data_IF_877048715215
#
_entry.id   IF_877048715215
#
_cell.length_a   1.000
_cell.length_b   1.000
_cell.length_c   1.000
_cell.angle_alpha   90.00
_cell.angle_beta   90.00
_cell.angle_gamma   90.00
#
_symmetry.space_group_name_H-M   'P 1'
#
loop_
_entity.id
_entity.type
_entity.pdbx_description
1 polymer ?
#
# COMPACT_ATOMS: atom_id res chain seq x y z
N UNK A 1 -1.69 -14.30 -23.56
CA UNK A 1 -2.08 -13.74 -23.51
C UNK A 1 -0.61 -11.84 -22.82
N UNK A 2 -0.18 -12.33 -22.04
CA UNK A 2 1.35 -11.38 -21.34
C UNK A 2 1.57 -10.96 -22.26
N UNK A 3 2.38 -11.19 -23.58
CA UNK A 3 2.85 -10.65 -24.82
C UNK A 3 2.01 -9.35 -25.23
N UNK A 4 0.56 -9.79 -25.30
CA UNK A 4 -0.53 -9.68 -25.88
C UNK A 4 -0.96 -7.94 -25.56
N UNK A 5 -0.71 -8.18 -24.17
CA UNK A 5 -1.37 -7.25 -23.25
C UNK A 5 0.39 -5.82 -23.30
N UNK A 6 1.12 -6.72 -24.09
CA UNK A 6 2.66 -5.54 -23.86
C UNK A 6 2.53 -5.13 -24.61
N UNK A 7 2.41 -5.55 -26.16
CA UNK A 7 2.57 -5.07 -27.27
C UNK A 7 1.10 -4.18 -27.61
N UNK A 8 -0.22 -4.49 -26.95
CA UNK A 8 -0.63 -3.34 -27.58
C UNK A 8 -0.83 -2.46 -26.74
N UNK A 9 0.05 -2.44 -25.74
CA UNK A 9 -0.23 -0.74 -24.67
C UNK A 9 1.07 -0.47 -24.50
N UNK A 10 2.04 -0.90 -24.97
CA UNK A 10 3.75 -0.66 -24.64
C UNK A 10 3.97 0.99 -25.13
N UNK A 11 3.64 1.68 -26.09
CA UNK A 11 3.82 3.09 -26.18
C UNK A 11 3.27 3.85 -25.06
N UNK A 12 1.46 3.89 -24.69
CA UNK A 12 0.99 3.93 -23.75
C UNK A 12 2.07 4.16 -22.27
N UNK A 13 2.25 3.01 -22.26
CA UNK A 13 2.99 2.61 -20.71
C UNK A 13 4.19 3.08 -20.72
N UNK A 14 4.95 3.39 -21.76
CA UNK A 14 6.70 3.96 -22.09
C UNK A 14 6.19 5.28 -21.57
N UNK A 15 5.00 6.19 -21.89
CA UNK A 15 4.97 7.62 -22.00
C UNK A 15 4.82 7.89 -20.22
N UNK A 16 3.26 6.84 -19.78
CA UNK A 16 3.70 7.08 -18.31
C UNK A 16 4.98 6.38 -17.67
N UNK A 17 5.64 5.51 -17.65
CA UNK A 17 7.00 5.07 -17.12
C UNK A 17 7.85 6.69 -17.37
N UNK A 18 7.77 7.24 -18.94
CA UNK A 18 9.08 8.21 -18.83
C UNK A 18 8.57 9.81 -17.60
N UNK A 19 7.11 10.36 -18.07
CA UNK A 19 6.30 10.94 -16.85
C UNK A 19 6.87 10.64 -15.57
N UNK A 20 6.74 9.36 -15.13
CA UNK A 20 7.30 8.94 -13.81
C UNK A 20 8.50 9.40 -13.60
N UNK A 21 9.55 8.75 -14.01
CA UNK A 21 10.90 9.24 -14.26
C UNK A 21 11.43 10.64 -13.97
N UNK A 22 10.53 11.52 -14.56
CA UNK A 22 10.70 13.15 -15.04
C UNK A 22 10.06 13.23 -12.98
N UNK A 23 9.00 13.19 -12.93
CA UNK A 23 8.46 13.69 -11.46
C UNK A 23 9.22 13.21 -10.56
N UNK A 24 9.90 11.76 -10.81
CA UNK A 24 10.86 11.52 -9.15
C UNK A 24 11.65 12.43 -9.47
N UNK A 25 12.70 12.64 -10.31
CA UNK A 25 13.54 13.44 -10.85
C UNK A 25 13.80 14.50 -10.04
N UNK A 26 12.48 15.04 -10.10
CA UNK A 26 12.30 16.55 -9.77
C UNK A 26 11.58 16.55 -8.86
N UNK A 27 11.16 15.41 -7.34
CA UNK A 27 11.33 15.56 -6.41
C UNK A 27 12.32 15.88 -6.04
N UNK A 28 13.40 15.51 -6.11
CA UNK A 28 15.10 15.65 -5.67
C UNK A 28 15.51 16.83 -5.56
N UNK A 29 14.95 17.51 -6.03
CA UNK A 29 15.10 19.27 -6.64
C UNK A 29 15.18 19.66 -5.48
N UNK A 30 13.47 19.69 -4.77
CA UNK A 30 13.20 20.77 -3.91
C UNK A 30 14.12 20.15 -2.54
N UNK A 31 14.85 19.39 -1.89
CA UNK A 31 15.39 19.66 -0.73
C UNK A 31 16.93 19.72 -1.07
N UNK A 32 17.17 20.07 -2.02
CA UNK A 32 18.30 20.41 -2.49
C UNK A 32 17.90 22.01 -2.39
N UNK A 33 16.88 22.83 -3.17
CA UNK A 33 17.30 24.07 -3.36
C UNK A 33 16.79 24.67 -1.87
N UNK A 34 15.99 23.98 -1.08
CA UNK A 34 15.94 24.35 0.76
C UNK A 34 16.97 24.67 1.27
N UNK A 35 17.94 23.55 0.79
CA UNK A 35 19.26 23.52 1.63
C UNK A 35 20.21 24.80 1.15
N UNK A 36 20.14 25.28 -0.29
CA UNK A 36 20.74 26.03 -0.86
C UNK A 36 20.17 27.44 -0.04
N UNK A 37 18.81 27.78 -0.28
CA UNK A 37 17.77 29.37 0.04
C UNK A 37 18.62 29.20 1.45
N UNK A 38 18.77 28.05 2.74
CA UNK A 38 19.12 28.74 4.32
C UNK A 38 20.93 29.25 4.14
N UNK A 39 20.78 28.39 3.25
CA UNK A 39 22.56 28.79 3.02
C UNK A 39 22.82 30.28 2.60
N UNK A 40 22.14 30.46 1.55
CA UNK A 40 22.17 31.80 1.36
C UNK A 40 21.72 33.03 2.49
N UNK A 41 20.67 32.59 3.02
CA UNK A 41 20.22 33.58 4.09
C UNK A 41 21.46 33.62 5.30
N UNK A 42 21.92 32.16 5.66
CA UNK A 42 23.05 32.38 6.64
C UNK A 42 24.20 32.75 6.55
N UNK A 43 24.51 33.00 5.42
CA UNK A 43 25.55 33.65 4.34
C UNK A 43 25.65 35.48 4.29
N UNK A 44 24.30 35.67 4.50
CA UNK A 44 23.73 37.20 4.20
C UNK A 44 24.38 37.65 2.63
N UNK A 45 24.14 36.84 1.97
CA UNK A 45 24.87 37.09 0.39
C UNK A 45 23.73 37.99 0.10
N UNK A 46 24.76 39.12 -0.72
CA UNK A 46 23.86 40.33 -1.02
C UNK A 46 22.97 40.02 -2.09
N UNK A 47 23.13 38.94 -3.32
CA UNK A 47 22.82 39.38 -4.49
C UNK A 47 21.56 38.37 -4.56
N UNK A 48 20.58 39.60 -4.34
CA UNK A 48 18.96 39.40 -4.20
C UNK A 48 19.07 38.40 -5.12
N UNK A 49 19.42 38.32 -6.60
CA UNK A 49 18.99 37.65 -8.08
C UNK A 49 18.93 36.44 -7.56
N UNK A 50 19.86 35.64 -7.36
CA UNK A 50 20.24 34.41 -6.50
C UNK A 50 19.20 33.79 -5.81
N UNK A 51 18.71 34.38 -4.44
CA UNK A 51 17.58 34.44 -3.53
C UNK A 51 16.81 34.08 -4.51
N UNK A 52 16.28 35.12 -5.41
CA UNK A 52 14.68 34.95 -5.74
C UNK A 52 14.81 33.88 -6.61
N UNK A 53 15.93 33.85 -7.45
CA UNK A 53 16.14 32.45 -8.54
C UNK A 53 15.75 31.31 -7.14
N UNK A 54 16.56 30.97 -6.55
CA UNK A 54 16.34 29.93 -5.97
C UNK A 54 14.96 29.67 -5.31
N UNK A 55 13.85 30.55 -4.40
CA UNK A 55 13.06 30.88 -4.29
C UNK A 55 11.43 30.55 -5.27
N UNK A 56 11.63 31.16 -6.63
CA UNK A 56 11.14 30.43 -7.67
C UNK A 56 10.82 29.49 -7.78
N UNK A 57 12.66 28.73 -8.05
CA UNK A 57 12.75 27.85 -8.27
C UNK A 57 12.18 26.45 -7.29
N UNK A 58 12.01 26.97 -6.01
CA UNK A 58 11.54 26.07 -5.05
C UNK A 58 9.98 26.03 -4.86
N UNK A 59 9.79 26.93 -5.31
CA UNK A 59 8.09 26.56 -5.99
C UNK A 59 7.58 26.60 -7.24
N UNK A 60 8.38 26.43 -8.13
CA UNK A 60 8.38 25.60 -9.77
C UNK A 60 8.57 24.25 -9.61
N UNK A 61 9.17 23.77 -8.76
CA UNK A 61 9.98 22.63 -8.62
C UNK A 61 8.78 21.86 -8.16
N UNK A 62 8.04 21.38 -7.66
CA UNK A 62 7.16 21.40 -6.59
C UNK A 62 5.37 21.31 -7.71
N UNK A 63 5.23 22.11 -8.46
CA UNK A 63 4.28 22.36 -8.84
C UNK A 63 4.23 21.57 -10.39
N UNK A 64 5.29 21.61 -11.00
CA UNK A 64 5.58 21.04 -11.93
C UNK A 64 5.50 19.41 -11.65
N UNK A 65 6.12 19.05 -10.33
CA UNK A 65 6.02 17.71 -10.11
C UNK A 65 4.50 16.94 -9.79
N UNK A 66 4.18 18.00 -8.98
CA UNK A 66 2.71 17.66 -8.67
C UNK A 66 1.75 17.55 -10.22
N UNK A 67 2.06 18.16 -11.41
CA UNK A 67 1.08 18.05 -12.60
C UNK A 67 1.72 17.05 -13.01
N UNK A 68 2.77 16.71 -12.88
CA UNK A 68 3.53 15.66 -13.92
C UNK A 68 3.00 13.94 -12.64
N UNK A 69 3.01 14.27 -12.09
CA UNK A 69 2.31 13.31 -11.11
C UNK A 69 0.84 12.80 -11.24
N UNK A 70 -0.01 14.54 -11.55
CA UNK A 70 -1.52 14.04 -11.98
C UNK A 70 -1.31 13.32 -13.11
N UNK A 71 -0.86 13.66 -14.07
CA UNK A 71 -0.39 13.19 -15.08
C UNK A 71 -0.39 11.53 -15.20
N UNK A 72 0.70 11.41 -14.76
CA UNK A 72 0.93 9.88 -14.64
C UNK A 72 0.15 8.87 -14.03
N UNK A 73 -0.29 9.51 -13.19
CA UNK A 73 -1.47 8.89 -12.58
C UNK A 73 -3.05 8.78 -13.27
N UNK A 74 -3.15 9.72 -14.25
CA UNK A 74 -4.52 10.22 -15.07
C UNK A 74 -3.94 8.37 -16.23
N UNK A 75 -2.77 8.88 -16.45
CA UNK A 75 -2.02 7.71 -17.55
C UNK A 75 -2.14 6.25 -17.28
N UNK A 76 -1.92 6.11 -16.14
CA UNK A 76 -1.94 4.61 -15.55
C UNK A 76 -3.03 4.32 -15.41
N UNK A 77 -3.96 4.98 -14.75
CA UNK A 77 -5.59 4.40 -14.47
C UNK A 77 -6.53 4.38 -16.09
N UNK A 78 -6.23 5.45 -17.19
CA UNK A 78 -6.83 5.25 -18.34
C UNK A 78 -5.89 3.68 -18.88
N UNK A 79 -5.15 3.33 -18.98
CA UNK A 79 -4.33 1.95 -19.40
C UNK A 79 -4.85 0.95 -18.65
N UNK A 80 -5.01 0.89 -16.85
CA UNK A 80 -5.91 -0.23 -16.37
C UNK A 80 -6.83 -0.06 -16.54
N UNK A 81 -7.80 0.30 -16.36
CA UNK A 81 -9.40 0.62 -17.20
C UNK A 81 -9.67 0.04 -18.63
N UNK A 82 -8.90 0.34 -19.49
CA UNK A 82 -8.35 -0.14 -20.44
C UNK A 82 -8.40 -1.37 -21.00
N UNK A 83 -7.19 -1.78 -20.19
CA UNK A 83 -7.13 -3.31 -20.10
C UNK A 83 -8.36 -4.44 -19.23
N UNK A 84 -9.01 -3.93 -17.87
CA UNK A 84 -9.55 -4.49 -17.23
C UNK A 84 -10.94 -4.44 -18.37
N UNK A 85 -11.40 -3.43 -19.12
CA UNK A 85 -12.69 -3.49 -20.21
C UNK A 85 -12.82 -4.41 -21.28
N UNK A 86 -11.05 -4.28 -21.55
CA UNK A 86 -10.48 -5.55 -23.03
C UNK A 86 -10.84 -6.95 -22.22
N UNK A 87 -10.65 -6.97 -20.69
CA UNK A 87 -10.17 -8.54 -20.44
C UNK A 87 -11.65 -9.06 -19.88
N UNK A 88 -12.46 -7.86 -19.58
CA UNK A 88 -14.17 -8.24 -19.17
C UNK A 88 -14.86 -8.99 -20.73
N UNK A 89 -14.92 -7.81 -21.69
CA UNK A 89 -14.85 -8.71 -23.00
C UNK A 89 -14.67 -9.96 -23.35
N UNK A 90 -13.38 -9.89 -23.31
CA UNK A 90 -12.89 -11.11 -23.80
C UNK A 90 -13.33 -12.22 -23.06
N UNK A 91 -13.19 -12.24 -21.71
CA UNK A 91 -13.97 -13.65 -20.59
C UNK A 91 -15.78 -13.71 -21.05
N UNK A 92 -15.71 -12.74 -21.11
CA UNK A 92 -17.35 -12.53 -21.30
C UNK A 92 -18.02 -13.35 -23.03
N UNK A 93 -17.24 -12.82 -23.98
CA UNK A 93 -17.25 -13.75 -25.26
C UNK A 93 -16.60 -15.32 -25.15
N UNK A 94 -15.49 -15.44 -24.28
CA UNK A 94 -15.19 -16.97 -24.47
C UNK A 94 -16.45 -17.69 -23.61
N UNK A 95 -16.55 -16.82 -22.76
CA UNK A 95 -17.68 -17.88 -21.36
C UNK A 95 -19.34 -17.79 -22.86
N UNK A 96 -19.42 -17.33 -23.66
CA UNK A 96 -20.65 -17.48 -24.56
C UNK A 96 -20.33 -19.03 -25.58
N UNK A 97 -18.98 -19.08 -25.89
CA UNK A 97 -18.40 -19.96 -26.77
C UNK A 97 -17.73 -21.22 -26.50
N UNK A 98 -17.46 -21.28 -24.70
CA UNK A 98 -17.56 -22.71 -23.87
C UNK A 98 -18.07 -24.04 -24.31
N UNK A 99 -17.78 -25.21 -24.73
CA UNK A 99 -17.94 -26.55 -24.55
C UNK A 99 -19.02 -26.82 -23.41
N UNK A 100 -19.89 -27.71 -23.96
CA UNK A 100 -20.69 -27.69 -22.37
C UNK A 100 -19.47 -28.63 -21.37
N UNK A 101 -18.48 -29.02 -21.88
CA UNK A 101 -17.93 -30.15 -20.77
C UNK A 101 -16.73 -28.91 -20.02
N UNK A 102 -16.29 -27.75 -21.00
CA UNK A 102 -15.55 -27.05 -20.20
C UNK A 102 -16.47 -25.98 -19.47
N UNK A 103 -17.48 -25.45 -19.84
CA UNK A 103 -18.44 -24.72 -19.49
C UNK A 103 -19.03 -25.41 -17.90
N UNK A 104 -19.01 -26.75 -17.93
CA UNK A 104 -19.54 -27.12 -16.38
C UNK A 104 -18.39 -27.13 -15.70
N UNK A 105 -17.17 -27.55 -16.02
CA UNK A 105 -15.76 -27.56 -15.46
C UNK A 105 -15.38 -26.34 -14.43
N UNK A 106 -15.35 -24.77 -15.25
CA UNK A 106 -15.83 -23.72 -14.50
C UNK A 106 -16.52 -23.41 -13.86
N UNK A 107 -17.54 -23.43 -14.43
CA UNK A 107 -19.46 -22.88 -13.58
C UNK A 107 -19.32 -21.53 -13.39
N UNK A 108 -20.82 -21.22 -13.32
CA UNK A 108 -20.70 -20.00 -14.09
C UNK A 108 -20.15 -18.90 -12.56
N UNK A 109 -20.38 -19.40 -11.41
CA UNK A 109 -19.74 -18.29 -10.29
C UNK A 109 -18.00 -17.80 -10.61
N UNK A 110 -17.38 -18.97 -11.01
CA UNK A 110 -15.95 -18.85 -11.51
C UNK A 110 -15.54 -18.20 -12.45
N UNK A 111 -16.78 -18.18 -13.60
CA UNK A 111 -16.61 -17.33 -14.69
C UNK A 111 -16.48 -15.59 -14.43
N UNK A 112 -17.75 -15.27 -13.28
CA UNK A 112 -18.29 -14.25 -12.95
C UNK A 112 -17.23 -13.67 -12.19
N UNK A 113 -16.43 -14.45 -11.13
CA UNK A 113 -15.57 -14.09 -10.46
C UNK A 113 -14.05 -13.42 -11.28
N UNK A 114 -13.92 -14.28 -12.20
CA UNK A 114 -12.77 -14.22 -13.38
C UNK A 114 -12.83 -12.84 -13.83
N UNK A 115 -13.93 -12.68 -14.60
CA UNK A 115 -14.69 -11.69 -15.16
C UNK A 115 -14.77 -10.60 -13.85
N UNK A 116 -14.90 -10.16 -13.12
CA UNK A 116 -15.38 -8.96 -12.35
C UNK A 116 -13.92 -9.08 -10.99
N UNK A 117 -13.71 -9.69 -10.76
CA UNK A 117 -12.17 -9.68 -9.71
C UNK A 117 -11.10 -9.90 -10.39
N UNK A 118 -10.55 -10.58 -10.67
CA UNK A 118 -9.39 -10.75 -11.68
C UNK A 118 -9.13 -9.87 -12.61
N UNK A 119 -10.23 -9.62 -13.35
CA UNK A 119 -9.77 -8.77 -14.18
C UNK A 119 -9.52 -7.10 -13.88
N UNK A 120 -10.62 -6.91 -12.93
CA UNK A 120 -10.55 -5.49 -11.88
C UNK A 120 -8.95 -5.05 -11.60
N UNK A 121 -8.38 -6.27 -11.14
CA UNK A 121 -6.97 -5.78 -10.61
C UNK A 121 -5.89 -5.18 -11.60
N UNK A 122 -6.36 -5.15 -12.67
CA UNK A 122 -5.83 -4.43 -13.84
C UNK A 122 -5.97 -2.73 -13.53
N UNK A 123 -6.89 -2.38 -13.24
CA UNK A 123 -6.95 -0.91 -12.93
C UNK A 123 -5.95 -0.27 -12.29
N UNK A 124 -5.40 -0.87 -10.75
CA UNK A 124 -4.12 -0.40 -10.18
C UNK A 124 -2.92 -0.58 -10.85
N UNK A 125 -2.69 -1.95 -11.70
CA UNK A 125 -1.83 -2.63 -11.74
C UNK A 125 -0.54 -1.70 -12.38
N UNK A 126 -0.92 -0.98 -13.45
CA UNK A 126 0.35 -0.10 -14.06
C UNK A 126 0.74 0.72 -13.05
N UNK A 127 0.66 1.23 -12.27
CA UNK A 127 0.51 2.37 -11.32
C UNK A 127 1.75 1.37 -10.89
N UNK A 128 1.04 0.46 -9.97
CA UNK A 128 2.16 -0.26 -9.28
C UNK A 128 3.15 -0.71 -9.72
N UNK A 129 3.60 -1.20 -11.07
CA UNK A 129 4.59 -1.75 -11.45
C UNK A 129 5.28 -0.90 -11.85
N UNK A 130 5.00 0.54 -12.05
CA UNK A 130 5.81 1.72 -12.62
C UNK A 130 6.14 2.18 -11.12
N UNK A 131 6.12 2.40 -10.39
CA UNK A 131 6.65 2.38 -8.66
C UNK A 131 7.79 1.14 -8.67
N UNK A 132 7.09 -0.32 -9.07
CA UNK A 132 8.65 -1.06 -8.49
C UNK A 132 10.24 -0.93 -8.96
N UNK A 133 9.93 -0.35 -10.70
CA UNK A 133 10.76 -0.13 -10.83
C UNK A 133 11.78 1.19 -10.54
N UNK A 134 10.45 2.47 -9.92
CA UNK A 134 11.53 3.60 -9.34
C UNK A 134 11.56 3.64 -8.13
N UNK A 135 11.19 2.42 -7.24
CA UNK A 135 11.34 2.67 -5.89
C UNK A 135 13.14 1.98 -5.87
N UNK A 136 13.63 1.32 -6.20
CA UNK A 136 15.41 1.71 -6.24
C UNK A 136 15.51 2.73 -6.69
N UNK A 137 15.35 3.12 -7.86
CA UNK A 137 15.96 4.30 -8.03
C UNK A 137 15.88 5.90 -6.72
N UNK A 138 14.54 5.71 -6.32
CA UNK A 138 14.38 6.70 -5.64
C UNK A 138 14.88 6.79 -3.86
N UNK A 139 15.32 5.57 -3.38
CA UNK A 139 15.82 4.88 -2.20
C UNK A 139 17.16 4.97 -2.71
N UNK A 140 17.93 4.60 -3.89
CA UNK A 140 19.55 5.11 -3.82
C UNK A 140 19.80 6.64 -3.85
N UNK A 141 19.05 7.49 -4.59
CA UNK A 141 19.26 8.77 -5.10
C UNK A 141 18.79 9.52 -3.07
N UNK A 142 18.03 8.78 -2.59
CA UNK A 142 17.49 9.74 -1.39
C UNK A 142 18.44 9.25 -0.18
N UNK A 143 19.24 7.66 -0.18
CA UNK A 143 20.24 7.72 -0.09
C UNK A 143 21.63 8.45 0.15
N UNK A 144 22.26 8.58 -1.24
CA UNK A 144 23.07 9.18 -1.81
C UNK A 144 23.33 10.80 -1.00
N UNK A 145 21.91 11.34 -1.16
CA UNK A 145 21.66 12.91 -1.25
C UNK A 145 21.65 12.89 0.60
N UNK A 146 21.22 11.74 1.43
CA UNK A 146 20.88 11.94 2.72
C UNK A 146 22.68 11.68 3.45
N UNK A 147 23.17 10.71 2.95
CA UNK A 147 24.71 10.66 3.07
C UNK A 147 25.73 11.85 3.15
N UNK A 148 25.32 12.68 2.06
CA UNK A 148 26.22 13.62 1.80
C UNK A 148 25.66 14.74 2.88
N UNK A 149 24.22 14.88 3.72
CA UNK A 149 23.98 15.62 4.76
C UNK A 149 24.66 15.28 6.04
N UNK A 150 24.66 13.96 5.96
CA UNK A 150 24.93 13.36 7.14
C UNK A 150 25.53 11.90 7.93
N UNK A 151 26.26 11.78 6.46
CA UNK A 151 27.45 10.86 6.64
C UNK A 151 26.94 9.40 6.66
N UNK A 152 27.38 9.12 7.72
CA UNK A 152 27.04 7.63 8.21
C UNK A 152 25.40 7.35 9.20
N UNK A 153 24.74 8.27 9.67
CA UNK A 153 23.33 8.63 9.80
C UNK A 153 22.90 8.17 9.07
N UNK A 154 22.84 8.36 8.02
CA UNK A 154 22.06 7.95 6.49
C UNK A 154 21.74 6.90 6.21
N UNK A 155 22.16 5.84 7.07
CA UNK A 155 22.00 4.46 6.83
C UNK A 155 20.69 4.09 7.81
N UNK A 156 20.45 4.84 8.65
CA UNK A 156 19.44 4.60 10.08
C UNK A 156 18.19 4.93 9.43
N UNK A 157 16.96 5.00 8.58
CA UNK A 157 16.50 4.22 8.10
C UNK A 157 16.23 3.27 7.49
N UNK A 158 17.55 2.72 6.81
CA UNK A 158 17.14 1.58 6.44
C UNK A 158 17.53 0.64 7.74
N UNK A 159 18.07 0.47 8.58
CA UNK A 159 18.29 -0.27 9.65
C UNK A 159 17.02 0.09 10.52
N UNK A 160 16.31 1.09 10.69
CA UNK A 160 15.14 1.23 11.27
C UNK A 160 13.90 0.08 10.60
N UNK A 161 13.72 0.26 9.03
CA UNK A 161 13.56 -0.53 8.07
C UNK A 161 13.54 -2.18 8.32
N UNK A 162 14.87 -2.67 8.78
CA UNK A 162 15.35 -3.47 8.51
C UNK A 162 14.66 -4.17 10.02
N UNK A 163 14.65 -3.48 10.89
CA UNK A 163 13.76 -4.02 12.48
C UNK A 163 12.31 -3.88 12.15
N UNK A 164 11.98 -3.02 11.39
CA UNK A 164 10.46 -2.71 11.85
C UNK A 164 9.47 -4.07 10.55
N UNK A 165 10.16 -4.52 9.90
CA UNK A 165 9.73 -5.38 8.95
C UNK A 165 9.67 -6.45 9.78
N UNK A 166 10.61 -7.68 10.41
CA UNK A 166 10.26 -8.41 11.50
C UNK A 166 8.87 -8.32 12.52
N UNK A 167 9.48 -7.01 12.90
CA UNK A 167 8.29 -6.15 13.99
C UNK A 167 6.97 -6.48 13.39
N UNK A 168 6.89 -5.66 12.74
CA UNK A 168 5.66 -5.63 11.82
C UNK A 168 4.72 -7.34 11.02
N UNK A 169 5.70 -7.84 11.18
CA UNK A 169 5.23 -9.72 10.73
C UNK A 169 4.96 -10.01 12.02
N UNK A 170 5.33 -9.96 13.07
CA UNK A 170 5.22 -10.70 14.57
C UNK A 170 3.35 -9.66 14.89
N UNK A 171 3.62 -8.41 14.91
CA UNK A 171 2.66 -7.64 15.43
C UNK A 171 1.40 -8.24 14.62
N UNK A 172 1.58 -8.12 13.18
CA UNK A 172 0.43 -8.63 12.40
C UNK A 172 -0.48 -10.02 13.03
N UNK A 173 1.06 -10.66 12.79
CA UNK A 173 0.32 -11.98 13.13
C UNK A 173 -0.44 -12.19 14.73
N UNK A 174 0.35 -11.64 15.64
CA UNK A 174 -0.13 -11.43 16.98
C UNK A 174 -1.56 -10.85 16.75
N UNK A 175 -1.99 -10.01 16.39
CA UNK A 175 -3.32 -8.97 15.87
C UNK A 175 -4.05 -9.98 15.02
N UNK A 176 -4.37 -11.06 14.49
CA UNK A 176 -4.51 -11.87 13.64
C UNK A 176 -5.04 -12.96 14.39
N UNK A 177 -4.22 -13.38 15.47
CA UNK A 177 -4.74 -14.39 16.29
C UNK A 177 -5.48 -13.72 17.28
N UNK A 178 -5.11 -12.87 17.85
CA UNK A 178 -6.68 -12.16 18.24
C UNK A 178 -7.47 -11.84 18.25
N UNK A 179 -7.70 -11.09 16.90
CA UNK A 179 -8.88 -11.58 15.71
C UNK A 179 -9.64 -12.30 15.60
N UNK A 180 -8.80 -13.61 15.56
CA UNK A 180 -9.44 -15.04 15.17
C UNK A 180 -9.80 -15.70 16.77
N UNK A 181 -9.32 -15.42 17.99
CA UNK A 181 -10.27 -15.68 19.07
C UNK A 181 -11.50 -15.03 19.15
N UNK A 182 -11.39 -13.79 19.03
CA UNK A 182 -12.71 -13.26 18.99
C UNK A 182 -14.32 -13.52 18.42
N UNK A 183 -13.29 -13.85 16.81
CA UNK A 183 -14.26 -14.41 16.13
C UNK A 183 -15.00 -15.86 16.46
N UNK A 184 -14.45 -16.14 17.21
CA UNK A 184 -14.44 -17.97 17.49
C UNK A 184 -15.54 -17.87 18.38
N UNK A 185 -15.25 -16.67 19.54
CA UNK A 185 -16.67 -15.98 20.94
C UNK A 185 -17.46 -15.94 20.13
N UNK A 186 -17.68 -14.89 19.23
CA UNK A 186 -18.23 -14.45 18.94
C UNK A 186 -19.32 -15.28 17.57
N UNK A 187 -19.06 -16.70 17.58
CA UNK A 187 -19.02 -17.44 16.44
C UNK A 187 -20.03 -18.65 17.45
N UNK A 188 -19.74 -18.96 18.49
CA UNK A 188 -20.12 -19.81 19.52
C UNK A 188 -20.94 -19.00 20.41
N UNK A 189 -21.51 -17.97 20.60
CA UNK A 189 -22.80 -17.28 21.19
C UNK A 189 -23.48 -17.04 19.90
N UNK A 190 -23.37 -16.84 18.69
CA UNK A 190 -24.12 -17.00 17.75
C UNK A 190 -25.37 -18.57 17.30
N UNK A 191 -24.17 -19.25 17.57
CA UNK A 191 -24.32 -20.70 17.53
C UNK A 191 -25.45 -20.82 18.34
N UNK A 192 -25.49 -20.67 19.81
CA UNK A 192 -26.19 -20.99 20.63
C UNK A 192 -27.79 -19.93 20.61
N UNK A 193 -27.51 -18.96 20.47
CA UNK A 193 -28.83 -17.93 20.20
C UNK A 193 -29.60 -18.48 18.91
N UNK A 194 -28.52 -18.61 17.86
CA UNK A 194 -29.45 -19.79 16.72
C UNK A 194 -30.30 -21.43 17.05
N UNK A 195 -29.64 -21.71 18.13
CA UNK A 195 -30.31 -23.27 18.41
C UNK A 195 -31.73 -23.08 19.67
N UNK A 196 -31.50 -21.67 20.19
CA UNK A 196 -32.39 -20.90 21.13
C UNK A 196 -33.64 -20.59 20.27
N UNK A 197 -33.34 -20.08 18.94
CA UNK A 197 -34.82 -19.17 18.50
C UNK A 197 -35.04 -20.41 17.55
N UNK A 198 -34.51 -21.48 16.63
CA UNK A 198 -35.39 -22.30 16.59
C UNK A 198 -36.08 -23.22 17.74
N UNK A 199 -36.03 -23.25 18.82
CA UNK A 199 -36.28 -24.33 19.94
C UNK A 199 -37.21 -23.10 20.81
N UNK A 200 -37.61 -22.13 20.26
CA UNK A 200 -38.56 -20.81 21.08
C UNK A 200 -39.35 -21.15 21.78
N UNK A 201 -40.28 -21.89 20.72
CA UNK A 201 -41.64 -22.88 21.80
C UNK A 201 -40.67 -23.45 22.97
N UNK A 202 -40.42 -24.52 22.91
CA UNK A 202 -39.62 -25.29 24.23
C UNK A 202 -39.28 -24.85 25.01
N UNK A 203 -38.64 -23.17 24.87
CA UNK A 203 -38.12 -22.71 25.76
C UNK A 203 -39.34 -21.93 26.88
N UNK A 204 -40.27 -21.05 26.19
CA UNK A 204 -41.14 -21.34 26.53
C UNK A 204 -42.03 -22.00 27.90
N UNK A 205 -42.17 -23.10 26.97
CA UNK A 205 -43.29 -23.81 27.72
C UNK A 205 -42.51 -24.57 29.30
N UNK A 206 -40.85 -24.37 28.85
CA UNK A 206 -40.64 -24.89 29.83
C UNK A 206 -40.10 -23.92 30.99
N UNK A 207 -40.34 -22.23 30.63
CA UNK A 207 -39.74 -21.04 31.34
C UNK A 207 -38.72 -21.26 31.41
N UNK A 208 -37.59 -21.60 30.43
CA UNK A 208 -36.18 -21.56 31.05
C UNK A 208 -35.42 -20.33 30.28
N UNK A 209 -35.93 -19.20 30.04
CA UNK A 209 -35.51 -17.75 29.69
C UNK A 209 -34.77 -17.39 30.40
N UNK A 210 -34.60 -16.90 31.87
CA UNK A 210 -33.57 -16.84 32.36
C UNK A 210 -32.27 -17.32 32.46
N UNK A 211 -32.47 -18.94 32.45
CA UNK A 211 -31.52 -19.35 32.62
C UNK A 211 -30.68 -19.45 30.97
N UNK A 212 -31.20 -19.32 30.30
CA UNK A 212 -30.51 -19.52 28.60
C UNK A 212 -30.18 -17.67 28.55
N UNK A 213 -30.66 -16.70 29.25
CA UNK A 213 -30.25 -15.51 28.91
C UNK A 213 -28.95 -15.70 29.74
N UNK A 214 -29.03 -15.76 30.80
CA UNK A 214 -27.21 -16.16 31.95
C UNK A 214 -26.35 -16.87 31.54
N UNK A 215 -26.94 -17.85 30.27
CA UNK A 215 -25.53 -18.33 29.64
C UNK A 215 -25.26 -17.76 28.27
N UNK A 216 -26.20 -16.69 28.10
CA UNK A 216 -25.77 -16.21 26.76
C UNK A 216 -25.20 -15.04 26.81
N UNK A 217 -25.69 -14.32 28.57
CA UNK A 217 -24.61 -13.18 29.09
C UNK A 217 -23.60 -13.67 29.83
N UNK A 218 -22.83 -14.76 29.76
CA UNK A 218 -21.63 -15.33 30.37
C UNK A 218 -20.94 -15.54 29.01
N UNK A 219 -21.37 -16.09 27.86
CA UNK A 219 -20.55 -16.05 26.57
C UNK A 219 -20.22 -14.79 26.23
N UNK A 220 -21.13 -13.91 26.12
CA UNK A 220 -20.75 -12.61 26.39
C UNK A 220 -19.83 -10.92 26.92
N UNK A 221 -19.99 -11.68 28.14
CA UNK A 221 -18.65 -11.56 28.31
C UNK A 221 -17.36 -12.15 28.65
N UNK A 222 -17.47 -13.10 28.19
CA UNK A 222 -15.95 -14.06 27.90
C UNK A 222 -15.41 -13.61 26.24
N UNK A 223 -16.71 -12.86 25.14
CA UNK A 223 -16.55 -12.32 24.18
C UNK A 223 -15.71 -10.80 24.55
N UNK A 224 -16.83 -10.03 25.02
CA UNK A 224 -16.07 -8.72 25.29
C UNK A 224 -14.87 -8.50 26.16
N UNK A 225 -14.20 -9.78 26.78
CA UNK A 225 -12.85 -9.81 27.17
C UNK A 225 -12.15 -10.08 25.91
N UNK A 226 -12.40 -10.42 25.43
CA UNK A 226 -11.35 -11.16 23.71
C UNK A 226 -11.67 -9.38 22.83
N UNK A 227 -12.67 -8.97 23.05
CA UNK A 227 -12.84 -7.87 22.42
C UNK A 227 -11.50 -7.17 22.84
N UNK A 228 -11.73 -6.65 23.85
CA UNK A 228 -11.09 -5.56 24.59
C UNK A 228 -9.46 -5.74 24.50
N UNK A 229 -9.05 -6.97 24.75
CA UNK A 229 -7.69 -7.36 24.71
C UNK A 229 -7.39 -7.26 23.03
N UNK A 230 -8.08 -7.65 22.04
CA UNK A 230 -7.86 -7.19 20.51
C UNK A 230 -8.14 -5.99 20.32
N UNK A 231 -8.81 -4.58 20.78
CA UNK A 231 -8.53 -3.61 20.17
C UNK A 231 -7.86 -2.74 21.42
N UNK A 232 -7.33 -3.36 22.18
CA UNK A 232 -5.98 -2.38 23.21
C UNK A 232 -4.81 -2.67 22.25
N UNK A 233 -4.90 -4.15 21.66
CA UNK A 233 -3.69 -4.84 21.06
C UNK A 233 -3.56 -3.53 19.65
N UNK A 234 -4.75 -3.58 18.95
CA UNK A 234 -5.00 -2.62 17.62
C UNK A 234 -4.87 -1.28 17.94
N UNK A 235 -4.81 -0.92 18.71
CA UNK A 235 -4.61 0.74 19.49
C UNK A 235 -2.87 0.63 19.65
N UNK A 236 -2.25 -0.02 20.16
CA UNK A 236 -1.24 0.31 20.31
C UNK A 236 -0.76 0.10 19.26
N UNK A 237 -0.74 -1.07 18.19
CA UNK A 237 -0.19 -1.22 17.19
C UNK A 237 -0.29 -0.11 15.91
N UNK A 238 -1.51 0.21 16.05
CA UNK A 238 -1.34 1.89 15.56
C UNK A 238 -0.92 2.93 15.65
N UNK A 239 -0.62 2.83 17.08
CA UNK A 239 0.40 4.05 17.90
C UNK A 239 1.80 4.17 17.19
N UNK A 240 2.23 2.77 17.18
CA UNK A 240 3.61 2.22 16.68
C UNK A 240 4.05 2.83 15.19
N UNK A 241 2.87 2.48 14.33
CA UNK A 241 2.94 2.66 12.54
C UNK A 241 2.52 4.26 12.68
N UNK A 242 1.74 4.77 13.39
CA UNK A 242 1.67 6.50 13.36
C UNK A 242 2.39 7.18 13.65
N UNK A 243 3.03 6.68 14.81
CA UNK A 243 4.55 7.62 15.47
C UNK A 243 5.90 7.15 15.04
N UNK A 244 5.88 6.28 14.09
CA UNK A 244 7.01 5.88 13.36
C UNK A 244 7.58 6.92 12.49
N UNK A 245 6.87 7.88 12.24
CA UNK A 245 7.38 9.00 11.14
C UNK A 245 8.01 10.12 11.68
N UNK A 246 7.46 10.21 13.17
CA UNK A 246 7.68 11.33 13.95
C UNK A 246 9.58 10.65 14.89
N UNK A 247 9.12 8.90 14.79
CA UNK A 247 10.61 8.54 14.74
C UNK A 247 11.67 8.95 14.38
N UNK A 248 11.46 8.42 13.46
CA UNK A 248 12.58 8.42 12.44
C UNK A 248 13.46 9.44 12.27
N UNK A 249 13.02 10.91 12.11
CA UNK A 249 13.59 12.29 12.21
C UNK A 249 14.85 11.82 13.65
N UNK A 250 14.10 11.45 14.33
CA UNK A 250 14.32 12.14 15.98
C UNK A 250 16.09 11.05 16.22
N UNK A 251 15.85 9.29 15.65
CA UNK A 251 16.33 8.39 15.19
C UNK A 251 17.84 8.89 14.70
N UNK A 252 17.54 9.20 13.59
CA UNK A 252 18.75 9.80 12.37
C UNK A 252 19.50 10.86 13.17
N UNK A 253 18.76 12.09 13.33
CA UNK A 253 19.46 12.92 14.35
C UNK A 253 20.16 12.90 15.21
N UNK A 254 19.46 11.78 16.56
CA UNK A 254 19.94 11.21 17.51
C UNK A 254 21.25 10.89 17.01
N UNK A 255 21.73 9.44 15.85
CA UNK A 255 22.38 9.04 15.32
C UNK A 255 23.75 10.13 15.06
N UNK A 256 23.37 11.21 14.38
CA UNK A 256 24.56 12.04 13.81
C UNK A 256 24.94 12.83 14.79
N UNK A 257 24.46 13.44 15.90
CA UNK A 257 24.41 13.60 17.37
C UNK A 257 25.75 12.89 17.71
N UNK A 258 25.16 11.81 18.00
CA UNK A 258 26.29 10.84 18.57
C UNK A 258 27.36 10.27 17.82
N UNK A 259 27.72 10.66 16.36
CA UNK A 259 29.24 10.67 16.12
C UNK A 259 29.70 11.78 15.64
N UNK A 260 29.58 12.91 16.64
CA UNK A 260 29.52 14.09 16.49
C UNK A 260 29.60 15.10 15.93
N UNK A 261 28.65 14.45 14.64
CA UNK A 261 28.00 15.79 13.62
C UNK A 261 26.99 17.15 14.56
N UNK A 262 27.80 18.25 13.98
CA UNK A 262 26.87 19.64 14.27
C UNK A 262 25.04 19.57 13.48
N UNK A 263 24.20 19.78 14.10
CA UNK A 263 22.94 19.92 13.85
C UNK A 263 23.19 21.49 12.73
N UNK A 264 23.11 21.92 11.48
CA UNK A 264 22.69 23.28 10.66
C UNK A 264 21.32 23.05 10.39
N UNK A 265 20.89 23.94 10.27
CA UNK A 265 19.20 24.62 10.29
C UNK A 265 18.90 24.07 8.50
N UNK A 266 20.01 24.51 7.92
CA UNK A 266 20.20 23.76 6.14
C UNK A 266 19.79 22.27 6.32
N UNK A 267 20.91 21.90 7.01
CA UNK A 267 21.05 20.44 7.13
C UNK A 267 19.48 20.01 7.99
N UNK A 268 19.11 20.63 9.22
CA UNK A 268 18.10 19.81 9.20
C UNK A 268 16.46 19.67 8.32
N UNK A 269 16.69 20.77 7.62
CA UNK A 269 15.42 21.02 6.93
C UNK A 269 15.64 20.36 5.85
N UNK A 270 16.46 20.36 5.31
CA UNK A 270 16.86 19.52 4.07
C UNK A 270 17.07 17.59 3.85
N UNK A 271 17.58 17.41 5.03
CA UNK A 271 17.09 16.28 5.19
C UNK A 271 16.13 15.58 6.08
N UNK A 272 15.46 16.19 6.42
CA UNK A 272 13.49 16.11 6.82
C UNK A 272 13.01 15.69 5.43
N UNK A 273 13.55 16.50 4.57
CA UNK A 273 12.46 16.18 3.15
C UNK A 273 13.31 15.03 2.43
N UNK A 274 14.55 14.61 2.94
CA UNK A 274 14.78 13.74 1.80
C UNK A 274 14.25 12.17 3.18
N UNK A 275 14.42 12.26 4.21
CA UNK A 275 13.97 11.51 5.34
C UNK A 275 12.80 10.65 4.79
N UNK A 276 11.63 11.45 4.56
CA UNK A 276 10.12 11.48 3.80
C UNK A 276 10.10 10.90 2.59
N UNK A 277 10.74 11.32 1.71
CA UNK A 277 11.34 10.95 0.48
C UNK A 277 11.50 9.29 0.33
N UNK A 278 12.46 8.94 1.36
CA UNK A 278 12.80 7.67 1.46
C UNK A 278 11.80 6.82 2.41
N UNK A 279 10.79 7.39 2.91
CA UNK A 279 9.97 6.49 3.63
C UNK A 279 9.14 5.98 2.62
N UNK A 280 8.65 6.98 1.85
CA UNK A 280 7.38 6.51 0.44
C UNK A 280 7.81 5.30 -0.17
N UNK A 281 8.95 4.88 -0.82
CA UNK A 281 9.54 3.51 -1.53
C UNK A 281 9.24 2.48 -0.03
N UNK A 282 9.99 2.49 0.57
CA UNK A 282 9.39 1.44 2.03
C UNK A 282 7.82 1.55 2.55
N UNK A 283 7.05 2.12 2.65
CA UNK A 283 5.62 1.77 2.66
C UNK A 283 4.82 1.06 1.37
N UNK A 284 5.04 1.83 0.63
CA UNK A 284 4.39 1.17 -1.16
C UNK A 284 5.06 -0.08 -1.58
N UNK A 285 6.11 -0.24 -0.81
CA UNK A 285 6.77 -1.90 -1.49
C UNK A 285 6.32 -2.72 -1.22
N UNK A 286 5.72 -3.35 0.08
CA UNK A 286 4.67 -4.51 0.41
C UNK A 286 3.35 -4.35 -0.85
N UNK A 287 3.04 -2.77 -1.47
CA UNK A 287 1.29 -3.03 -1.32
C UNK A 287 1.69 -3.05 -3.25
N UNK A 288 2.49 -2.73 -3.54
CA UNK A 288 3.52 -3.14 -4.89
C UNK A 288 3.44 -4.47 -5.22
N UNK A 289 4.24 -5.01 -4.58
CA UNK A 289 4.31 -6.54 -4.86
C UNK A 289 3.22 -8.10 -4.37
N UNK A 290 2.50 -7.04 -3.33
CA UNK A 290 0.76 -7.92 -3.49
C UNK A 290 0.11 -7.76 -4.50
N UNK A 291 0.16 -6.29 -5.47
CA UNK A 291 -0.53 -6.40 -6.55
C UNK A 291 -0.02 -6.79 -7.28
N UNK A 292 0.86 -7.28 -7.68
CA UNK A 292 1.73 -7.76 -8.92
C UNK A 292 1.45 -9.13 -8.41
N UNK A 293 1.48 -9.99 -6.85
CA UNK A 293 1.21 -11.30 -7.44
C UNK A 293 0.00 -11.55 -7.36
N UNK A 294 -0.88 -10.50 -7.63
CA UNK A 294 -2.52 -10.73 -7.54
C UNK A 294 -2.73 -10.45 -9.10
N UNK A 295 -2.41 -9.39 -9.82
CA UNK A 295 -2.61 -9.42 -10.89
C UNK A 295 -1.94 -10.53 -11.87
N UNK A 296 -0.31 -11.08 -11.02
CA UNK A 296 0.36 -12.78 -11.67
C UNK A 296 -1.10 -13.62 -11.89
N UNK A 297 -1.42 -13.59 -10.90
CA UNK A 297 -2.29 -14.96 -10.63
C UNK A 297 -4.19 -14.38 -11.19
N UNK A 298 -4.39 -13.25 -11.20
CA UNK A 298 -5.34 -13.62 -12.15
C UNK A 298 -5.49 -13.67 -13.73
N UNK A 299 -4.39 -12.81 -14.04
CA UNK A 299 -3.42 -13.45 -15.57
C UNK A 299 -3.43 -14.74 -16.11
N UNK A 300 -3.55 -15.43 -15.08
CA UNK A 300 -2.89 -16.97 -14.94
C UNK A 300 -4.90 -17.31 -15.26
N UNK A 301 -5.11 -16.99 -14.54
CA UNK A 301 -6.88 -17.85 -14.60
C UNK A 301 -7.52 -17.38 -16.12
N UNK A 302 -7.57 -15.93 -16.00
CA UNK A 302 -7.78 -15.00 -17.15
C UNK A 302 -7.40 -16.16 -18.46
N UNK A 303 -6.52 -16.54 -18.71
CA UNK A 303 -5.34 -17.85 -19.55
C UNK A 303 -5.85 -18.61 -19.65
N UNK A 304 -5.88 -18.87 -18.64
CA UNK A 304 -6.39 -20.90 -18.39
C UNK A 304 -8.42 -20.71 -18.96
N UNK A 305 -9.06 -19.26 -18.59
CA UNK A 305 -10.47 -19.65 -19.46
C UNK A 305 -10.35 -19.52 -20.72
N UNK A 306 -9.34 -18.74 -21.29
CA UNK A 306 -9.53 -18.08 -22.91
C UNK A 306 -8.42 -19.19 -23.52
N UNK A 307 -8.10 -20.58 -22.84
CA UNK A 307 -7.75 -21.51 -23.78
C UNK A 307 -8.34 -22.90 -23.46
N UNK A 308 -9.51 -22.54 -22.97
CA UNK A 308 -10.08 -23.44 -22.38
C UNK A 308 -11.30 -23.89 -24.04
N UNK A 309 -11.51 -25.36 -24.03
CA UNK A 309 -12.14 -25.96 -25.62
C UNK A 309 -13.34 -25.41 -25.82
N UNK A 310 -13.79 -25.02 -27.20
CA UNK A 310 -14.72 -24.06 -27.38
C UNK A 310 -15.66 -24.82 -28.33
N UNK A 311 -17.12 -24.58 -28.34
CA UNK A 311 -18.15 -25.65 -29.21
C UNK A 311 -17.52 -24.99 -30.79
N UNK A 312 -17.55 -26.33 -31.20
CA UNK A 312 -17.35 -26.81 -33.03
C UNK A 312 -18.74 -25.72 -33.29
#
# INVERSE_FOLDING_TARGET
>A
MKLSILQCWWPLLALASTLHVIEVALQFVSPVLIKMIVRFIDARDGRLFLGILYAVGYFMAPLLQNILSCCFVIHCRRLGMRTWGATSCMVFEKSLRLSQPAAASYGPGAVTNIMQVDSARFDFAFFHLNFIFSMPLMLVLGVVLLYRNLGIAAFTPLLVMGVMFPLNKMLVKRLMNLSRETSIARDARIKVLMEVVHAVRLVKMLAWERRIMDLVRQMRDAEMRRIARFKAFEVLNGLVWQGMPLMLPVLTFGAFLALGGILDTALVFSSLALLDMVRIPMNLFPQALQVVIQVKVGMDRIEGLLSAEEIQ
#
